data_IF_029414309830
#
_entry.id   IF_029414309830
#
_cell.length_a   1.000
_cell.length_b   1.000
_cell.length_c   1.000
_cell.angle_alpha   90.00
_cell.angle_beta   90.00
_cell.angle_gamma   90.00
#
_symmetry.space_group_name_H-M   'P 1'
#
loop_
_entity.id
_entity.type
_entity.pdbx_description
1 polymer ?
#
# COMPACT_ATOMS: atom_id res chain seq x y z
N UNK A 1 13.48 40.07 -5.54
CA UNK A 1 14.29 38.25 -5.05
C UNK A 1 13.33 37.01 -5.10
N UNK A 2 13.56 36.48 -6.49
CA UNK A 2 13.00 35.18 -6.58
C UNK A 2 12.99 34.80 -5.55
N UNK A 3 12.15 33.71 -4.89
CA UNK A 3 11.85 33.43 -3.46
C UNK A 3 13.23 32.11 -3.57
N UNK A 4 14.13 31.85 -3.12
CA UNK A 4 15.36 30.80 -3.20
C UNK A 4 14.84 29.38 -3.14
N UNK A 5 13.56 29.12 -2.90
CA UNK A 5 12.74 27.92 -3.01
C UNK A 5 12.85 28.01 -5.02
N UNK A 6 12.11 28.65 -5.02
CA UNK A 6 11.78 28.62 -6.35
C UNK A 6 12.62 28.61 -7.99
N UNK A 7 14.10 29.17 -7.33
CA UNK A 7 15.15 28.45 -7.82
C UNK A 7 15.47 27.16 -7.82
N UNK A 8 15.52 26.86 -6.95
CA UNK A 8 15.50 25.66 -6.15
C UNK A 8 14.96 24.40 -7.48
N UNK A 9 13.48 24.85 -7.15
CA UNK A 9 12.83 23.96 -7.80
C UNK A 9 12.74 24.19 -9.13
N UNK A 10 13.28 25.16 -9.63
CA UNK A 10 13.69 25.24 -11.20
C UNK A 10 15.17 24.53 -11.42
N UNK A 11 15.85 24.68 -10.74
CA UNK A 11 17.07 23.60 -10.63
C UNK A 11 16.95 21.99 -10.67
N UNK A 12 15.97 21.72 -9.98
CA UNK A 12 15.21 20.41 -9.95
C UNK A 12 14.74 19.98 -11.02
N UNK A 13 13.89 20.69 -11.66
CA UNK A 13 13.06 20.26 -12.77
C UNK A 13 13.83 20.29 -13.86
N UNK A 14 15.16 21.24 -14.15
CA UNK A 14 15.41 20.90 -15.39
C UNK A 14 16.60 20.00 -14.97
N UNK A 15 16.92 19.55 -14.04
CA UNK A 15 17.76 18.22 -13.79
C UNK A 15 16.78 16.73 -14.15
N UNK A 16 15.81 16.88 -13.64
CA UNK A 16 14.41 15.75 -14.19
C UNK A 16 14.27 15.48 -15.35
N UNK A 17 14.04 16.46 -16.48
CA UNK A 17 13.66 16.34 -17.47
C UNK A 17 15.24 16.16 -18.60
N UNK A 18 16.24 16.19 -18.04
CA UNK A 18 17.63 15.71 -18.47
C UNK A 18 17.59 14.58 -18.34
N UNK A 19 17.02 13.72 -17.53
CA UNK A 19 17.26 12.15 -16.76
C UNK A 19 16.09 11.81 -17.23
N UNK A 20 15.00 12.40 -17.27
CA UNK A 20 13.49 11.35 -17.94
C UNK A 20 13.57 11.20 -19.12
N UNK A 21 14.24 10.85 -19.89
CA UNK A 21 14.38 11.08 -21.46
C UNK A 21 13.38 10.37 -22.24
N UNK A 22 12.19 9.64 -21.74
CA UNK A 22 10.90 8.91 -22.14
C UNK A 22 10.04 10.30 -21.82
N UNK A 23 10.21 10.68 -20.94
CA UNK A 23 8.65 12.11 -20.71
C UNK A 23 7.75 10.89 -20.57
N UNK A 24 8.02 9.83 -19.71
CA UNK A 24 6.60 9.34 -19.24
C UNK A 24 6.32 9.87 -17.69
N UNK A 25 6.79 10.77 -17.12
CA UNK A 25 6.38 11.48 -16.21
C UNK A 25 6.93 10.89 -14.82
N UNK A 26 7.99 9.64 -14.84
CA UNK A 26 8.64 9.08 -13.70
C UNK A 26 10.02 8.34 -14.07
N UNK A 27 10.84 9.06 -12.42
CA UNK A 27 12.28 8.66 -13.02
C UNK A 27 12.10 6.87 -12.08
N UNK A 28 12.71 5.91 -12.65
CA UNK A 28 12.94 4.61 -11.87
C UNK A 28 14.31 4.83 -10.54
N UNK A 29 14.53 4.32 -10.30
CA UNK A 29 15.73 3.98 -8.86
C UNK A 29 16.62 4.26 -9.49
N UNK A 30 17.37 3.73 -10.84
CA UNK A 30 18.84 4.09 -11.36
C UNK A 30 18.72 6.01 -12.04
N UNK A 31 17.88 6.31 -12.67
CA UNK A 31 17.41 7.70 -13.27
C UNK A 31 17.27 8.65 -11.85
N UNK A 32 16.87 8.14 -11.20
CA UNK A 32 16.93 9.11 -9.72
C UNK A 32 17.94 9.54 -9.03
N UNK A 33 18.74 8.10 -9.40
CA UNK A 33 20.05 8.33 -8.51
C UNK A 33 20.90 9.47 -9.35
N UNK A 34 20.93 8.83 -10.42
CA UNK A 34 21.87 9.94 -11.70
C UNK A 34 21.28 11.30 -11.78
N UNK A 35 19.68 11.81 -11.38
CA UNK A 35 19.59 12.95 -11.25
C UNK A 35 19.93 13.99 -10.06
N UNK A 36 20.00 12.97 -8.86
CA UNK A 36 20.42 13.55 -7.54
C UNK A 36 21.85 13.53 -7.69
N UNK A 37 22.78 13.17 -8.59
CA UNK A 37 23.91 13.10 -8.31
C UNK A 37 24.60 13.93 -9.02
N UNK A 38 23.60 14.73 -9.90
CA UNK A 38 24.39 15.78 -11.24
C UNK A 38 23.87 17.35 -10.11
N UNK A 39 22.79 17.17 -8.79
CA UNK A 39 22.50 18.07 -8.39
C UNK A 39 23.42 18.43 -6.64
N UNK A 40 24.82 17.31 -7.04
CA UNK A 40 25.37 17.01 -6.11
C UNK A 40 25.50 16.50 -4.58
N UNK A 41 23.90 15.82 -4.89
CA UNK A 41 23.96 14.90 -3.90
C UNK A 41 24.52 13.54 -3.64
N UNK A 42 24.81 12.80 -2.67
CA UNK A 42 25.84 11.52 -2.26
C UNK A 42 24.86 10.88 -2.80
N UNK A 43 25.15 9.30 -3.09
CA UNK A 43 24.73 8.09 -3.66
C UNK A 43 24.07 7.40 -2.13
N UNK A 44 24.41 7.85 -0.97
CA UNK A 44 23.80 7.34 0.19
C UNK A 44 23.02 8.37 0.37
N UNK A 45 22.94 9.72 0.74
CA UNK A 45 21.69 10.32 0.67
C UNK A 45 20.78 10.45 -0.55
N UNK A 46 20.85 10.17 -1.46
CA UNK A 46 19.99 9.76 -2.75
C UNK A 46 19.63 8.28 -2.75
N UNK A 47 20.08 7.39 -2.01
CA UNK A 47 19.65 6.10 -1.57
C UNK A 47 18.52 6.12 -0.25
N UNK A 48 18.78 6.97 0.38
CA UNK A 48 17.71 7.35 2.12
C UNK A 48 16.81 7.48 1.40
N UNK A 49 16.85 8.92 0.70
CA UNK A 49 15.61 9.56 0.21
C UNK A 49 14.66 8.90 -0.73
N UNK A 50 15.13 7.66 -1.31
CA UNK A 50 14.44 7.41 -2.39
C UNK A 50 13.48 6.46 -1.17
N UNK A 51 14.34 5.70 -0.10
CA UNK A 51 13.60 4.82 0.69
C UNK A 51 12.40 5.39 1.50
N UNK A 52 13.04 6.92 1.70
CA UNK A 52 12.26 7.57 2.61
C UNK A 52 10.98 8.53 1.56
N UNK A 53 11.21 8.30 0.21
CA UNK A 53 10.51 9.48 -0.32
C UNK A 53 9.00 7.86 -1.42
N UNK A 54 9.58 6.99 -1.40
CA UNK A 54 9.20 5.68 -2.05
C UNK A 54 9.09 4.20 -1.07
N UNK A 55 7.72 4.99 -0.05
CA UNK A 55 7.15 4.36 1.05
C UNK A 55 6.27 3.12 0.15
N UNK A 56 5.83 3.27 -0.67
CA UNK A 56 5.62 2.08 -1.18
C UNK A 56 5.79 1.07 -2.48
N UNK A 57 7.08 1.02 -2.44
CA UNK A 57 8.30 0.29 -3.07
C UNK A 57 8.31 0.04 -4.51
N UNK A 58 7.48 1.39 -5.10
CA UNK A 58 7.28 1.23 -6.44
C UNK A 58 8.70 1.37 -7.63
N UNK A 59 9.69 1.75 -7.12
CA UNK A 59 11.05 1.81 -7.48
C UNK A 59 10.70 2.83 -8.25
N UNK A 60 9.68 4.19 -8.68
CA UNK A 60 9.83 4.93 -9.66
C UNK A 60 9.25 6.31 -8.72
N UNK A 61 9.50 7.30 -9.16
CA UNK A 61 9.25 8.55 -8.78
C UNK A 61 9.10 9.47 -9.18
N UNK A 62 8.08 10.22 -9.13
CA UNK A 62 7.43 11.46 -9.44
C UNK A 62 8.01 12.12 -9.87
N UNK A 63 7.84 13.83 -10.66
CA UNK A 63 8.42 14.68 -10.67
C UNK A 63 8.14 15.80 -9.26
N UNK A 64 6.93 15.87 -8.70
CA UNK A 64 6.91 16.10 -7.39
C UNK A 64 7.79 15.83 -6.76
N UNK A 65 7.98 14.57 -6.36
CA UNK A 65 8.41 14.19 -5.60
C UNK A 65 9.64 13.79 -5.39
N UNK A 66 10.58 14.29 -6.37
CA UNK A 66 11.82 14.56 -6.76
C UNK A 66 12.36 15.51 -5.98
N UNK A 67 11.27 16.93 -6.71
CA UNK A 67 11.68 18.08 -6.38
C UNK A 67 11.50 18.33 -5.05
N UNK A 68 10.55 17.90 -4.39
CA UNK A 68 9.90 17.81 -2.86
C UNK A 68 11.40 17.32 -1.85
N UNK A 69 11.90 15.48 -2.47
CA UNK A 69 13.25 15.20 -2.42
C UNK A 69 14.64 16.22 -2.21
N UNK A 70 14.72 16.82 -3.55
CA UNK A 70 15.95 17.73 -3.25
C UNK A 70 15.66 18.83 -2.35
N UNK A 71 14.22 19.81 -2.12
CA UNK A 71 14.09 20.79 -1.58
C UNK A 71 14.43 19.96 0.50
N UNK A 72 14.01 18.84 0.47
CA UNK A 72 14.12 18.25 1.56
C UNK A 72 15.34 17.81 2.03
N UNK A 73 16.62 17.76 1.35
CA UNK A 73 18.18 17.31 1.72
C UNK A 73 18.56 18.79 1.78
N UNK A 74 18.25 19.40 0.94
CA UNK A 74 18.71 21.08 0.97
C UNK A 74 18.07 22.24 2.01
N UNK A 75 17.13 21.69 2.98
CA UNK A 75 16.51 22.01 4.32
C UNK A 75 17.51 21.72 5.20
N UNK A 76 18.13 20.81 4.84
CA UNK A 76 18.81 19.76 6.61
C UNK A 76 17.77 18.66 6.77
N UNK A 77 16.83 17.98 6.34
CA UNK A 77 16.19 17.23 6.62
C UNK A 77 16.44 15.87 6.90
N UNK A 78 17.60 15.74 6.47
CA UNK A 78 17.98 14.12 6.59
C UNK A 78 18.81 13.91 7.48
N UNK A 79 19.33 15.33 8.08
CA UNK A 79 19.75 15.42 9.65
C UNK A 79 19.20 15.59 10.81
N UNK A 80 17.14 15.26 10.54
CA UNK A 80 16.43 15.13 11.62
C UNK A 80 16.79 14.31 11.91
N UNK A 81 16.10 14.13 14.04
CA UNK A 81 16.17 12.43 15.03
C UNK A 81 15.37 11.94 14.36
N UNK A 82 14.02 11.67 13.58
CA UNK A 82 13.19 11.04 13.17
C UNK A 82 13.38 9.96 11.43
N UNK A 83 14.10 11.05 10.60
CA UNK A 83 14.65 10.13 9.69
C UNK A 83 15.52 8.98 9.29
N UNK A 84 16.01 8.45 10.56
CA UNK A 84 16.78 6.88 11.00
C UNK A 84 18.09 7.36 9.81
N UNK A 85 18.43 8.18 9.25
CA UNK A 85 19.67 8.80 8.51
C UNK A 85 20.92 8.80 9.33
N UNK A 86 21.81 7.75 9.08
CA UNK A 86 23.31 7.65 10.30
C UNK A 86 23.86 8.57 8.86
N UNK A 87 24.08 8.39 8.38
CA UNK A 87 24.94 9.34 6.82
C UNK A 87 25.82 7.91 6.50
N UNK A 88 27.34 8.23 5.59
CA UNK A 88 27.80 7.03 5.21
C UNK A 88 28.48 6.64 6.60
N UNK A 89 28.40 4.90 6.73
CA UNK A 89 29.45 4.66 7.88
C UNK A 89 30.65 4.52 7.11
N UNK A 90 31.51 5.88 7.30
CA UNK A 90 32.68 5.42 7.62
C UNK A 90 33.14 5.28 8.27
N UNK A 91 33.54 4.00 8.80
CA UNK A 91 34.62 4.17 10.08
C UNK A 91 35.83 5.10 9.91
N UNK A 92 35.82 5.90 11.25
CA UNK A 92 36.55 7.24 11.71
C UNK A 92 35.34 8.12 11.83
N UNK A 93 35.33 9.06 12.48
CA UNK A 93 34.95 10.56 12.48
C UNK A 93 33.32 10.66 12.29
N UNK A 94 33.06 10.25 13.72
CA UNK A 94 31.78 11.34 14.33
C UNK A 94 32.61 12.57 14.60
N UNK A 95 33.08 12.88 14.05
CA UNK A 95 33.14 15.00 14.16
C UNK A 95 32.41 15.68 13.21
N UNK A 96 31.33 15.66 14.01
CA UNK A 96 30.10 16.76 13.35
C UNK A 96 30.44 17.82 13.34
N UNK A 97 31.44 18.65 12.21
CA UNK A 97 32.21 19.39 12.13
C UNK A 97 31.12 20.78 11.25
N UNK A 98 30.20 20.08 10.70
CA UNK A 98 28.68 20.77 10.62
C UNK A 98 28.14 21.98 11.54
N UNK A 99 28.46 21.38 12.71
CA UNK A 99 27.99 21.82 14.11
C UNK A 99 28.56 22.75 14.65
N UNK A 100 30.40 22.82 14.43
CA UNK A 100 31.01 24.13 15.05
C UNK A 100 31.86 24.86 13.98
N UNK A 101 30.92 25.56 13.15
CA UNK A 101 31.31 27.09 12.57
C UNK A 101 31.13 26.53 10.89
N UNK A 102 30.50 26.77 10.42
CA UNK A 102 30.10 28.45 9.79
C UNK A 102 28.53 28.59 9.44
N UNK A 103 27.80 29.28 10.22
CA UNK A 103 26.65 29.32 9.36
C UNK A 103 26.85 29.50 8.14
N UNK A 104 25.88 28.69 7.28
CA UNK A 104 25.17 29.22 6.07
C UNK A 104 23.87 30.17 6.45
N UNK A 105 24.11 31.52 5.90
CA UNK A 105 22.86 32.46 7.02
C UNK A 105 21.31 31.63 6.51
N UNK A 106 21.25 30.81 8.05
CA UNK A 106 19.87 30.61 8.30
C UNK A 106 18.85 30.90 8.38
N UNK A 107 18.24 31.23 7.23
CA UNK A 107 16.62 32.52 6.99
C UNK A 107 16.16 31.60 8.20
N UNK A 108 15.67 32.90 8.98
CA UNK A 108 14.76 32.80 10.34
C UNK A 108 13.85 32.54 9.67
N UNK A 109 13.37 31.38 9.94
CA UNK A 109 11.77 31.28 9.34
C UNK A 109 10.45 31.29 10.68
N UNK A 110 10.32 32.91 10.47
CA UNK A 110 9.52 33.56 11.31
C UNK A 110 7.94 32.86 11.37
N UNK A 111 7.87 32.01 11.93
CA UNK A 111 6.29 31.44 12.05
C UNK A 111 4.71 32.50 12.01
N UNK A 112 5.47 33.71 12.68
CA UNK A 112 4.04 34.88 12.49
C UNK A 112 4.07 35.63 11.18
N UNK A 113 4.82 35.53 10.08
CA UNK A 113 4.81 35.61 8.97
C UNK A 113 3.97 34.95 8.01
N UNK A 114 3.67 33.48 8.10
CA UNK A 114 2.93 32.43 7.64
C UNK A 114 1.69 32.93 7.83
N UNK A 115 1.10 33.61 9.68
CA UNK A 115 -0.48 33.81 9.55
C UNK A 115 -1.05 35.00 8.82
N UNK A 116 0.07 35.74 8.13
CA UNK A 116 -0.66 37.23 7.56
C UNK A 116 -1.28 36.96 6.39
N UNK A 117 -0.49 35.92 6.02
CA UNK A 117 -0.84 35.74 3.98
C UNK A 117 -2.19 35.23 4.52
N UNK A 118 -3.03 34.45 5.65
CA UNK A 118 -4.07 33.36 5.31
C UNK A 118 -5.43 34.11 5.58
N UNK A 119 -5.26 35.21 4.53
CA UNK A 119 -6.94 35.45 4.00
C UNK A 119 -7.12 34.68 2.48
N UNK A 120 -6.09 33.63 1.79
CA UNK A 120 -6.68 33.42 0.94
C UNK A 120 -6.13 31.83 1.53
N UNK A 121 -7.07 31.05 2.16
CA UNK A 121 -7.09 29.60 1.54
C UNK A 121 -6.48 28.61 0.58
N UNK A 122 -5.50 28.06 0.43
CA UNK A 122 -4.43 27.84 1.10
C UNK A 122 -3.37 27.31 0.19
N UNK A 123 -2.16 27.62 1.08
CA UNK A 123 -0.80 27.30 0.08
C UNK A 123 -0.37 25.53 1.07
N UNK A 124 -0.98 25.90 2.22
CA UNK A 124 -0.45 24.50 2.98
C UNK A 124 -1.52 23.73 2.93
N UNK A 125 -2.48 23.47 2.36
CA UNK A 125 -3.21 22.71 1.68
C UNK A 125 -2.96 21.97 0.58
N UNK A 126 -1.70 22.79 -0.47
CA UNK A 126 -1.69 23.01 -1.70
C UNK A 126 -0.22 21.99 -1.64
N UNK A 127 0.24 22.47 -0.67
CA UNK A 127 1.86 21.62 -0.28
C UNK A 127 2.00 20.72 1.42
N UNK A 128 0.63 20.29 1.93
CA UNK A 128 0.90 18.77 2.80
C UNK A 128 1.45 18.07 1.78
N UNK A 129 1.91 16.88 2.09
CA UNK A 129 2.17 15.67 1.33
C UNK A 129 0.60 15.35 0.99
N UNK A 130 -0.11 15.00 -0.35
CA UNK A 130 -1.52 15.24 -0.15
C UNK A 130 -0.94 13.72 -0.72
N UNK A 131 -1.66 12.48 -0.02
CA UNK A 131 -2.12 11.46 -0.39
C UNK A 131 -2.96 11.48 -1.96
N UNK A 132 -2.30 11.03 -3.03
CA UNK A 132 -2.55 11.40 -3.90
C UNK A 132 -3.86 10.27 -3.99
N UNK A 133 -5.14 10.37 -4.33
CA UNK A 133 -6.26 9.18 -4.37
C UNK A 133 -5.96 8.64 -5.36
N UNK A 134 -5.54 7.86 -5.97
CA UNK A 134 -5.70 7.16 -7.37
C UNK A 134 -5.41 5.41 -7.64
N UNK A 135 -6.71 4.62 -8.24
CA UNK A 135 -7.15 3.83 -8.11
C UNK A 135 -6.20 2.81 -7.45
N UNK A 136 -7.09 1.77 -6.23
CA UNK A 136 -6.53 0.67 -5.68
C UNK A 136 -6.13 -0.58 -6.47
N UNK A 137 -4.50 -0.23 -6.97
CA UNK A 137 -3.91 -1.47 -7.14
C UNK A 137 -4.31 -2.65 -6.65
N UNK A 138 -4.24 -3.99 -7.26
CA UNK A 138 -4.97 -4.97 -5.83
C UNK A 138 -3.45 -5.46 -5.19
N UNK A 139 -3.50 -4.58 -3.82
CA UNK A 139 -2.73 -5.14 -3.04
C UNK A 139 -3.72 -6.45 -2.20
N UNK A 140 -3.28 -7.77 -2.45
CA UNK A 140 -3.81 -8.54 -1.73
C UNK A 140 -2.96 -9.31 -0.46
N UNK A 141 -3.51 -9.67 0.19
CA UNK A 141 -3.05 -10.32 1.30
C UNK A 141 -3.40 -12.07 1.80
N UNK A 142 -2.49 -12.61 2.24
CA UNK A 142 -2.84 -14.29 2.60
C UNK A 142 -3.09 -14.35 4.15
N UNK A 143 -5.19 -14.81 3.75
CA UNK A 143 -5.69 -14.99 4.89
C UNK A 143 -6.38 -16.52 5.48
N UNK A 144 -6.44 -16.50 6.72
CA UNK A 144 -7.13 -17.84 6.71
C UNK A 144 -8.41 -17.50 7.06
N UNK A 145 -9.19 -18.65 6.90
CA UNK A 145 -10.91 -18.35 7.35
C UNK A 145 -11.23 -19.66 7.77
N UNK A 146 -12.27 -19.45 9.25
CA UNK A 146 -12.34 -20.22 10.00
C UNK A 146 -13.84 -19.87 10.51
N UNK A 147 -14.56 -20.91 10.20
CA UNK A 147 -16.11 -20.97 10.37
C UNK A 147 -16.36 -21.07 11.82
N UNK A 148 -17.96 -20.66 11.81
CA UNK A 148 -18.28 -21.21 12.96
C UNK A 148 -18.25 -22.09 13.72
N UNK A 149 -18.30 -23.62 13.03
CA UNK A 149 -17.68 -24.66 13.37
C UNK A 149 -16.28 -24.62 14.41
N UNK A 150 -15.86 -24.08 14.45
CA UNK A 150 -14.02 -23.49 14.74
C UNK A 150 -13.52 -24.41 13.97
N UNK A 151 -13.57 -24.50 12.92
CA UNK A 151 -12.65 -25.15 11.66
C UNK A 151 -12.45 -24.22 10.78
N UNK A 152 -11.25 -24.43 10.16
CA UNK A 152 -10.81 -23.60 9.08
C UNK A 152 -11.51 -24.04 7.72
N UNK A 153 -11.02 -23.47 6.98
CA UNK A 153 -12.01 -23.46 5.43
C UNK A 153 -10.09 -23.85 4.72
N UNK A 154 -10.29 -25.30 3.94
CA UNK A 154 -9.35 -26.17 3.32
C UNK A 154 -9.77 -26.35 2.14
N UNK A 155 -8.75 -25.84 1.06
CA UNK A 155 -8.68 -26.53 -0.83
C UNK A 155 -8.18 -27.45 -0.73
N UNK A 156 -9.32 -28.57 -0.89
CA UNK A 156 -8.69 -30.02 -0.91
C UNK A 156 -9.51 -30.21 -2.20
N UNK A 157 -8.30 -31.12 -3.35
CA UNK A 157 -8.96 -31.53 -4.31
C UNK A 157 -9.50 -30.77 -5.04
N UNK A 158 -9.74 -29.85 -5.32
CA UNK A 158 -10.96 -29.17 -6.03
C UNK A 158 -12.31 -28.61 -5.54
N UNK A 159 -11.66 -29.39 -3.94
CA UNK A 159 -13.11 -28.87 -3.09
C UNK A 159 -12.76 -27.92 -2.12
N UNK A 160 -13.90 -27.56 -1.25
CA UNK A 160 -13.78 -26.62 -0.28
C UNK A 160 -14.61 -27.10 0.88
N UNK A 161 -13.84 -27.46 1.83
CA UNK A 161 -14.89 -27.87 3.53
C UNK A 161 -13.76 -27.13 4.52
N UNK A 162 -14.94 -27.08 5.35
CA UNK A 162 -14.30 -26.17 6.40
C UNK A 162 -14.34 -27.29 8.03
N UNK A 163 -13.64 -27.85 7.90
CA UNK A 163 -13.26 -29.57 8.40
C UNK A 163 -12.02 -29.21 9.61
N UNK A 164 -11.00 -28.44 8.81
CA UNK A 164 -9.43 -28.42 9.62
C UNK A 164 -9.43 -28.06 11.17
N UNK A 165 -8.86 -28.69 11.70
CA UNK A 165 -8.75 -28.05 13.04
C UNK A 165 -7.31 -27.12 13.25
N UNK A 166 -6.24 -27.48 12.21
CA UNK A 166 -5.27 -26.67 12.41
C UNK A 166 -4.90 -25.42 11.13
N UNK A 167 -4.06 -24.72 10.86
CA UNK A 167 -4.08 -24.32 10.04
C UNK A 167 -2.47 -24.96 9.06
N UNK A 168 -2.54 -25.47 7.79
CA UNK A 168 -1.56 -25.57 7.26
C UNK A 168 -1.38 -24.65 5.97
N UNK A 169 -1.03 -25.55 5.09
CA UNK A 169 -1.10 -24.76 3.46
C UNK A 169 -1.95 -24.85 2.92
N UNK A 170 -3.47 -25.42 3.37
CA UNK A 170 -4.51 -25.12 2.28
C UNK A 170 -5.15 -24.50 2.60
N UNK A 171 -5.01 -24.28 4.06
CA UNK A 171 -6.22 -23.37 4.78
C UNK A 171 -5.69 -21.89 4.48
N UNK A 172 -4.84 -21.72 3.70
CA UNK A 172 -4.27 -20.50 3.51
C UNK A 172 -4.91 -20.02 1.95
N UNK A 173 -5.36 -18.63 1.81
CA UNK A 173 -6.05 -18.01 0.98
C UNK A 173 -5.21 -16.59 0.36
N UNK A 174 -5.03 -16.70 -0.49
CA UNK A 174 -4.41 -14.85 -1.02
C UNK A 174 -5.90 -14.69 -1.25
N UNK A 175 -6.40 -13.49 -0.46
CA UNK A 175 -7.39 -12.23 -1.26
C UNK A 175 -6.62 -11.51 -2.04
N UNK A 176 -7.43 -11.35 -2.67
CA UNK A 176 -6.86 -9.64 -3.45
C UNK A 176 -8.30 -9.47 -4.47
N UNK A 177 -7.93 -7.54 -4.73
CA UNK A 177 -8.65 -6.86 -5.21
C UNK A 177 -8.60 -5.97 -6.28
N UNK A 178 -9.49 -6.25 -7.27
CA UNK A 178 -9.74 -5.58 -8.82
C UNK A 178 -10.24 -4.29 -8.24
N UNK A 179 -9.27 -3.15 -8.76
CA UNK A 179 -10.14 -1.49 -9.05
C UNK A 179 -11.05 -1.54 -9.74
N UNK A 180 -11.04 -2.68 -10.42
CA UNK A 180 -12.70 -2.60 -11.59
C UNK A 180 -13.87 -3.46 -10.88
N UNK A 181 -13.31 -4.22 -9.62
CA UNK A 181 -14.50 -5.45 -9.54
C UNK A 181 -15.32 -4.46 -8.11
N UNK A 182 -14.95 -2.99 -7.70
CA UNK A 182 -16.07 -2.21 -6.90
C UNK A 182 -15.44 -2.05 -5.55
N UNK A 183 -15.50 -1.64 -4.86
CA UNK A 183 -15.06 -0.78 -3.77
C UNK A 183 -14.52 -2.18 -2.42
N UNK A 184 -15.58 -3.42 -2.63
CA UNK A 184 -15.30 -4.45 -2.11
C UNK A 184 -15.38 -5.46 -2.64
N UNK A 185 -15.47 -5.61 -4.03
CA UNK A 185 -15.15 -6.73 -4.85
C UNK A 185 -13.49 -7.39 -4.55
N UNK A 186 -13.43 -9.27 -3.91
CA UNK A 186 -12.63 -9.56 -3.38
C UNK A 186 -12.62 -10.89 -4.25
N UNK A 187 -11.28 -11.36 -4.95
CA UNK A 187 -11.27 -12.97 -5.36
C UNK A 187 -10.54 -13.37 -4.51
N UNK A 188 -10.45 -14.55 -3.79
CA UNK A 188 -9.93 -15.40 -2.90
C UNK A 188 -9.85 -16.95 -3.95
N UNK A 189 -7.90 -16.79 -3.78
CA UNK A 189 -6.91 -17.97 -4.43
C UNK A 189 -6.51 -19.07 -3.60
N UNK A 190 -6.43 -20.57 -4.16
CA UNK A 190 -6.39 -21.33 -3.13
C UNK A 190 -4.51 -21.25 -3.54
N UNK A 191 -3.97 -21.92 -2.52
CA UNK A 191 -2.33 -22.47 -3.31
C UNK A 191 -1.80 -23.31 -4.47
N UNK A 192 -3.35 -24.04 -4.31
CA UNK A 192 -2.98 -24.65 -5.98
C UNK A 192 -3.02 -23.27 -7.18
N UNK A 193 -2.78 -22.54 -6.95
CA UNK A 193 -3.28 -21.08 -8.01
C UNK A 193 -4.62 -21.26 -9.03
N UNK A 194 -5.59 -21.41 -8.10
CA UNK A 194 -6.92 -21.82 -8.60
C UNK A 194 -7.99 -20.69 -7.67
N UNK A 195 -8.57 -20.13 -8.00
CA UNK A 195 -9.95 -19.16 -7.43
C UNK A 195 -10.77 -19.84 -7.13
N UNK A 196 -11.56 -19.64 -6.35
CA UNK A 196 -12.98 -19.73 -5.58
C UNK A 196 -14.27 -19.34 -6.15
N UNK A 197 -15.16 -20.21 -7.33
CA UNK A 197 -16.44 -19.98 -7.74
C UNK A 197 -17.09 -20.35 -6.99
N UNK A 198 -18.61 -19.28 -7.40
CA UNK A 198 -19.87 -19.82 -7.00
C UNK A 198 -20.34 -20.20 -8.34
N UNK A 199 -20.89 -21.57 -8.54
CA UNK A 199 -21.32 -21.93 -9.42
C UNK A 199 -22.68 -21.62 -9.61
N UNK A 200 -23.60 -21.53 -11.05
CA UNK A 200 -24.79 -21.38 -10.60
C UNK A 200 -26.27 -22.08 -10.22
N UNK A 201 -25.36 -23.45 -9.57
CA UNK A 201 -26.74 -23.98 -8.74
C UNK A 201 -25.85 -23.57 -7.49
N UNK A 202 -25.14 -22.87 -6.68
CA UNK A 202 -24.59 -21.76 -5.46
C UNK A 202 -23.53 -23.18 -5.23
N UNK A 203 -23.20 -23.86 -5.52
CA UNK A 203 -21.82 -24.63 -5.59
C UNK A 203 -20.85 -23.78 -4.67
N UNK A 204 -19.75 -24.43 -4.12
CA UNK A 204 -18.53 -23.76 -3.91
C UNK A 204 -17.32 -24.12 -4.55
N UNK A 205 -16.67 -24.14 -5.55
CA UNK A 205 -15.53 -25.24 -5.88
C UNK A 205 -14.61 -23.84 -6.69
N UNK A 206 -13.24 -24.61 -5.99
CA UNK A 206 -12.28 -23.80 -6.54
C UNK A 206 -11.23 -24.13 -7.88
N UNK A 207 -11.76 -24.66 -8.96
CA UNK A 207 -10.89 -25.01 -10.04
C UNK A 207 -10.82 -24.32 -11.45
N UNK A 208 -11.32 -22.87 -10.65
CA UNK A 208 -10.47 -21.95 -12.38
C UNK A 208 -9.27 -20.98 -12.11
N UNK A 209 -9.15 -21.41 -12.77
CA UNK A 209 -7.74 -20.51 -13.75
C UNK A 209 -7.07 -19.02 -13.26
N UNK A 210 -8.67 -18.34 -13.49
CA UNK A 210 -8.82 -16.89 -14.00
C UNK A 210 -9.87 -15.99 -13.02
N UNK A 211 -9.98 -15.25 -12.56
CA UNK A 211 -11.22 -14.41 -11.97
C UNK A 211 -11.89 -14.10 -13.20
N UNK A 212 -13.21 -14.19 -13.56
CA UNK A 212 -14.09 -13.79 -14.18
C UNK A 212 -15.18 -13.49 -13.15
N UNK A 213 -16.12 -12.81 -13.68
CA UNK A 213 -17.40 -12.48 -12.76
C UNK A 213 -18.17 -13.67 -11.36
N UNK A 214 -17.79 -14.93 -11.63
CA UNK A 214 -18.33 -15.69 -10.79
C UNK A 214 -17.16 -16.28 -9.93
N UNK A 215 -15.93 -16.01 -9.64
CA UNK A 215 -15.00 -15.48 -9.09
C UNK A 215 -14.73 -14.55 -7.87
N UNK A 216 -15.30 -13.46 -8.34
CA UNK A 216 -15.85 -12.11 -7.86
C UNK A 216 -16.77 -12.28 -6.16
N UNK A 217 -16.01 -12.02 -4.96
CA UNK A 217 -17.34 -11.88 -4.39
C UNK A 217 -17.42 -10.45 -3.62
N UNK A 218 -18.66 -10.06 -2.89
CA UNK A 218 -18.93 -8.80 -2.22
C UNK A 218 -18.17 -8.84 -0.82
N UNK A 219 -17.27 -8.49 -0.60
CA UNK A 219 -16.96 -8.98 1.09
C UNK A 219 -17.73 -7.15 2.42
N UNK A 220 -18.08 -7.96 2.69
CA UNK A 220 -18.60 -6.94 3.86
C UNK A 220 -18.14 -7.30 5.50
N UNK A 221 -18.44 -6.29 6.41
CA UNK A 221 -18.20 -6.77 7.95
C UNK A 221 -19.75 -6.81 8.40
N UNK A 222 -20.37 -7.99 9.28
CA UNK A 222 -21.70 -8.31 9.40
C UNK A 222 -21.97 -7.08 10.62
N UNK A 223 -23.52 -6.67 10.39
CA UNK A 223 -23.76 -5.46 10.89
C UNK A 223 -24.72 -6.30 12.12
N UNK A 224 -24.13 -7.35 12.90
CA UNK A 224 -24.23 -7.66 14.11
C UNK A 224 -23.86 -7.28 15.83
N UNK A 225 -23.69 -6.00 15.57
CA UNK A 225 -23.24 -5.51 16.61
C UNK A 225 -21.40 -5.23 16.96
N UNK A 226 -20.90 -6.41 16.22
CA UNK A 226 -19.72 -6.42 16.62
C UNK A 226 -18.30 -5.91 15.92
N UNK A 227 -17.81 -4.95 16.60
CA UNK A 227 -16.68 -4.35 15.70
C UNK A 227 -15.89 -5.15 14.89
N UNK A 228 -15.71 -6.07 15.03
CA UNK A 228 -14.07 -6.57 14.63
C UNK A 228 -13.99 -6.96 13.44
N UNK A 229 -12.96 -5.81 12.62
CA UNK A 229 -12.82 -6.21 11.26
C UNK A 229 -12.06 -7.38 10.91
N UNK A 230 -11.69 -8.50 11.73
CA UNK A 230 -11.50 -9.96 11.56
C UNK A 230 -12.79 -10.64 11.25
N UNK A 231 -13.99 -10.11 11.34
CA UNK A 231 -15.28 -10.92 10.76
C UNK A 231 -15.58 -10.42 9.82
N UNK A 232 -15.98 -11.21 8.17
CA UNK A 232 -16.27 -11.11 7.12
C UNK A 232 -17.07 -11.75 6.27
N UNK A 233 -18.18 -11.89 5.43
CA UNK A 233 -19.36 -12.27 5.13
C UNK A 233 -18.63 -12.15 3.38
N UNK A 234 -19.06 -13.30 3.02
CA UNK A 234 -18.53 -13.07 1.57
C UNK A 234 -20.08 -13.35 0.62
N UNK A 235 -20.41 -12.07 -0.59
CA UNK A 235 -21.81 -12.26 -0.73
C UNK A 235 -21.33 -12.55 -2.27
N UNK A 236 -21.50 -13.81 -3.01
CA UNK A 236 -21.94 -14.29 -4.86
C UNK A 236 -22.79 -13.26 -5.27
N UNK A 237 -22.01 -13.40 -6.74
CA UNK A 237 -23.12 -12.96 -7.79
C UNK A 237 -24.62 -13.23 -7.95
N UNK A 238 -24.86 -14.38 -7.33
CA UNK A 238 -26.29 -15.19 -7.55
C UNK A 238 -26.66 -14.63 -6.25
N UNK A 239 -26.22 -13.62 -5.42
CA UNK A 239 -27.07 -12.79 -3.75
C UNK A 239 -27.21 -13.88 -3.04
N UNK A 240 -26.14 -14.23 -3.04
CA UNK A 240 -25.95 -15.67 -2.03
C UNK A 240 -25.12 -16.09 -1.04
N UNK A 241 -24.64 -16.07 0.14
CA UNK A 241 -23.84 -15.84 0.89
C UNK A 241 -23.20 -17.59 1.47
N UNK A 242 -21.57 -17.30 1.08
CA UNK A 242 -20.81 -18.16 1.65
C UNK A 242 -20.89 -18.96 2.80
N UNK A 243 -21.06 -20.34 3.40
CA UNK A 243 -21.36 -20.55 4.63
C UNK A 243 -21.19 -21.99 4.68
N UNK A 244 -20.97 -22.41 5.58
CA UNK A 244 -20.30 -23.57 6.00
C UNK A 244 -21.25 -24.14 6.71
N UNK A 245 -21.97 -25.73 6.87
CA UNK A 245 -23.00 -26.06 7.58
C UNK A 245 -21.68 -26.69 8.60
N UNK A 246 -22.35 -27.62 9.81
CA UNK A 246 -22.09 -27.93 10.90
C UNK A 246 -21.17 -28.89 10.63
N UNK A 247 -21.25 -29.92 9.64
CA UNK A 247 -20.21 -31.00 9.28
C UNK A 247 -19.08 -30.73 8.50
N UNK A 248 -19.12 -29.11 8.01
CA UNK A 248 -17.75 -28.46 7.51
C UNK A 248 -18.02 -28.24 6.16
N UNK A 249 -19.06 -28.82 5.01
CA UNK A 249 -19.68 -28.58 4.00
C UNK A 249 -19.73 -27.18 3.42
N UNK A 250 -19.04 -26.18 2.39
CA UNK A 250 -19.03 -25.55 2.18
C UNK A 250 -19.72 -25.12 0.83
N UNK A 251 -20.63 -23.61 0.95
CA UNK A 251 -21.67 -23.31 -0.08
C UNK A 251 -22.05 -22.08 -0.12
N UNK A 252 -22.47 -21.36 -1.47
CA UNK A 252 -22.76 -20.45 -1.39
C UNK A 252 -24.67 -20.72 -1.17
N UNK A 253 -25.38 -21.26 -0.37
CA UNK A 253 -26.58 -21.53 -0.09
C UNK A 253 -27.42 -20.55 0.49
N UNK A 254 -27.41 -19.54 0.89
CA UNK A 254 -27.42 -18.88 2.53
C UNK A 254 -28.30 -17.59 1.58
N UNK A 255 -29.36 -17.37 2.10
CA UNK A 255 -30.04 -15.86 1.90
C UNK A 255 -29.82 -14.61 2.86
N UNK A 256 -29.99 -14.85 4.17
CA UNK A 256 -29.37 -13.84 5.23
C UNK A 256 -27.89 -14.40 5.48
N UNK A 257 -27.38 -13.46 6.54
CA UNK A 257 -26.34 -13.30 7.46
C UNK A 257 -26.76 -14.26 8.39
N UNK A 258 -26.25 -15.09 8.78
CA UNK A 258 -26.35 -15.81 10.23
C UNK A 258 -25.10 -16.42 10.88
N UNK A 259 -24.92 -17.15 11.96
CA UNK A 259 -23.69 -17.48 12.27
C UNK A 259 -22.71 -18.32 11.14
N UNK A 260 -23.00 -19.31 10.57
CA UNK A 260 -22.37 -19.75 9.22
C UNK A 260 -22.01 -19.04 8.30
N UNK A 261 -22.52 -17.87 8.23
CA UNK A 261 -21.88 -17.24 7.15
C UNK A 261 -20.84 -15.97 7.38
N UNK A 262 -20.55 -15.91 9.16
CA UNK A 262 -19.92 -15.36 9.17
C UNK A 262 -18.47 -15.72 9.78
N UNK A 263 -17.62 -15.65 9.03
CA UNK A 263 -16.06 -15.77 8.54
C UNK A 263 -14.98 -15.07 9.67
N UNK A 264 -14.18 -15.86 10.37
CA UNK A 264 -13.33 -15.35 11.30
C UNK A 264 -12.42 -15.41 10.37
N UNK A 265 -11.52 -14.09 9.58
CA UNK A 265 -10.53 -13.89 8.83
C UNK A 265 -9.46 -13.63 9.35
N UNK A 266 -8.17 -14.27 9.56
CA UNK A 266 -6.89 -13.54 9.76
C UNK A 266 -6.21 -13.55 9.03
N UNK A 267 -5.24 -12.32 8.86
CA UNK A 267 -4.26 -12.05 8.14
C UNK A 267 -3.12 -13.18 8.07
N UNK A 268 -2.31 -13.59 7.78
CA UNK A 268 -1.00 -14.41 7.73
C UNK A 268 0.27 -13.86 7.08
N UNK A 269 0.47 -12.98 5.68
CA UNK A 269 0.91 -12.43 5.67
C UNK A 269 0.37 -11.39 4.32
N UNK A 270 1.03 -10.44 4.21
CA UNK A 270 0.77 -8.95 3.02
C UNK A 270 1.39 -9.22 1.74
N UNK A 271 1.44 -9.26 0.92
CA UNK A 271 1.67 -8.86 -0.29
C UNK A 271 1.59 -7.48 -1.18
N UNK A 272 2.28 -7.09 -1.41
CA UNK A 272 2.61 -5.48 -1.83
C UNK A 272 3.12 -6.39 -2.95
N UNK A 273 2.51 -5.79 -4.10
CA UNK A 273 3.01 -5.67 -5.29
C UNK A 273 3.50 -3.94 -6.02
#
# INVERSE_FOLDING_TARGET
MLNKVQELTKEAENVYYQVDTERNGFLRRKEFKKAMKKLGINKYEAKHMLIFVDQERLKVVSIKNYVNSYLFIQSGGLNHINTDYQGPITSVVDQRTHMNNTEPERIPFDMSQLSKQLSNISFLTQNVFQSIPRPKNIVGYYQTMQAANGMYLCSENGRLIANRPVIGPWEKFFLHHDSSWGVDGRALKTVWNKYICCEIDNTAVDNRTAVGPWEIFKQSIPDDGGQSMERNVYKSWTGRYLTSDTTGNVSFGATSIGTNEIWICKVVSAVYI
#
